data_IF_448097653377
#
_entry.id   IF_448097653377
#
_cell.length_a   1.000
_cell.length_b   1.000
_cell.length_c   1.000
_cell.angle_alpha   90.00
_cell.angle_beta   90.00
_cell.angle_gamma   90.00
#
_symmetry.space_group_name_H-M   'P 1'
#
loop_
_entity.id
_entity.type
_entity.pdbx_description
1 polymer ?
#
# COMPACT_ATOMS: atom_id res chain seq x y z
N UNK A 1 -16.63 0.96 36.42
CA UNK A 1 -16.17 1.84 36.13
C UNK A 1 -15.71 1.46 34.88
N UNK A 2 -15.88 1.65 33.75
CA UNK A 2 -15.61 1.17 32.58
C UNK A 2 -14.88 2.54 31.85
N UNK A 3 -13.59 3.13 31.63
CA UNK A 3 -13.11 4.02 30.83
C UNK A 3 -12.96 3.57 29.22
N UNK A 4 -14.13 4.41 28.92
CA UNK A 4 -14.04 4.61 27.48
C UNK A 4 -12.69 4.79 26.79
N UNK A 5 -12.13 3.98 26.14
CA UNK A 5 -11.09 4.74 25.19
C UNK A 5 -11.85 5.56 23.88
N UNK A 6 -11.80 6.50 23.63
CA UNK A 6 -11.81 7.75 23.12
C UNK A 6 -10.93 7.17 21.80
N UNK A 7 -11.77 6.72 20.47
CA UNK A 7 -10.69 6.60 18.97
C UNK A 7 -10.34 7.79 19.04
N UNK A 8 -9.39 8.61 18.55
CA UNK A 8 -8.77 9.47 18.22
C UNK A 8 -9.29 9.64 16.70
N UNK A 9 -10.19 11.06 16.56
CA UNK A 9 -10.67 11.23 15.44
C UNK A 9 -9.69 11.44 14.14
N UNK A 10 -9.91 11.37 12.66
CA UNK A 10 -9.14 11.21 11.97
C UNK A 10 -8.07 12.45 11.57
N UNK A 11 -8.80 13.90 11.92
CA UNK A 11 -8.54 15.07 11.45
C UNK A 11 -6.99 15.14 12.14
N UNK A 12 -6.63 14.73 13.02
CA UNK A 12 -5.31 14.90 14.29
C UNK A 12 -3.81 14.16 13.58
N UNK A 13 -3.70 13.67 12.76
CA UNK A 13 -3.05 12.93 12.32
C UNK A 13 -1.83 13.61 11.05
N UNK A 14 -2.66 15.21 10.22
CA UNK A 14 -1.70 15.66 9.80
C UNK A 14 -0.66 16.23 9.89
N UNK A 15 0.49 15.39 9.95
CA UNK A 15 2.18 15.85 10.39
C UNK A 15 2.70 16.61 8.92
N UNK A 16 3.13 17.67 9.22
CA UNK A 16 3.62 18.93 8.05
C UNK A 16 4.69 18.43 7.19
N UNK A 17 4.93 16.78 6.98
CA UNK A 17 5.92 16.76 5.94
C UNK A 17 5.92 15.54 5.25
N UNK A 18 5.91 15.57 4.54
CA UNK A 18 5.40 14.32 3.25
C UNK A 18 6.40 13.37 3.10
N UNK A 19 5.82 11.87 3.23
CA UNK A 19 7.00 11.03 2.71
C UNK A 19 6.91 10.10 1.69
N UNK A 20 5.70 10.80 0.74
CA UNK A 20 5.82 10.30 -0.72
C UNK A 20 5.38 11.85 -1.48
N UNK A 21 6.16 12.27 -2.17
CA UNK A 21 5.51 13.69 -2.91
C UNK A 21 5.81 12.98 -4.41
N UNK A 22 4.42 13.50 -5.45
CA UNK A 22 4.56 13.17 -7.06
C UNK A 22 4.61 14.70 -7.92
N UNK A 23 5.46 14.57 -8.72
CA UNK A 23 4.98 15.96 -9.01
C UNK A 23 4.82 15.62 -11.27
N UNK A 24 3.94 15.93 -11.38
CA UNK A 24 3.68 15.97 -13.00
C UNK A 24 4.04 14.31 -13.72
N UNK A 25 3.66 13.59 -12.70
CA UNK A 25 4.10 12.16 -13.12
C UNK A 25 3.56 11.80 -14.19
N UNK A 26 4.20 11.14 -15.33
CA UNK A 26 3.71 10.95 -16.71
C UNK A 26 4.58 9.19 -16.87
N UNK A 27 3.64 8.26 -17.33
CA UNK A 27 4.04 6.85 -17.80
C UNK A 27 3.28 6.48 -19.36
N UNK A 28 4.02 6.12 -19.92
CA UNK A 28 3.45 4.97 -21.21
C UNK A 28 4.02 3.99 -21.32
N UNK A 29 3.53 2.84 -21.92
CA UNK A 29 3.65 1.71 -22.35
C UNK A 29 3.11 1.30 -23.63
N UNK A 30 4.66 1.41 -25.17
CA UNK A 30 4.03 0.94 -26.09
C UNK A 30 3.56 1.93 -26.90
N UNK A 31 3.99 3.32 -26.55
CA UNK A 31 3.22 4.87 -26.95
C UNK A 31 1.75 4.76 -26.37
N UNK A 32 1.11 4.29 -25.68
CA UNK A 32 0.06 4.19 -24.70
C UNK A 32 0.65 4.81 -23.40
N UNK A 33 -0.19 6.08 -23.49
CA UNK A 33 -0.26 6.85 -21.76
C UNK A 33 -0.75 6.44 -21.10
N UNK A 34 -0.54 6.14 -19.82
CA UNK A 34 -1.29 5.11 -18.29
C UNK A 34 -1.18 6.33 -17.56
N UNK A 35 -0.55 7.06 -17.21
CA UNK A 35 -0.13 8.10 -16.22
C UNK A 35 -0.07 9.30 -17.12
N UNK A 36 -1.20 10.30 -16.80
CA UNK A 36 -0.66 12.03 -17.55
C UNK A 36 -0.35 12.72 -16.44
N UNK A 37 0.23 13.23 -15.73
CA UNK A 37 0.35 14.71 -14.93
C UNK A 37 0.24 14.63 -13.84
N UNK A 38 0.36 13.25 -13.32
CA UNK A 38 -0.59 12.82 -12.09
C UNK A 38 0.59 13.48 -10.66
N UNK A 39 -0.15 13.91 -9.90
CA UNK A 39 0.18 14.95 -9.23
C UNK A 39 -0.56 13.80 -7.22
N UNK A 40 0.72 13.83 -6.43
CA UNK A 40 -0.06 12.81 -5.00
C UNK A 40 0.93 12.93 -4.13
N UNK A 41 0.54 13.71 -2.96
CA UNK A 41 1.29 13.81 -1.75
C UNK A 41 0.72 13.06 -0.84
N UNK A 42 1.35 11.90 0.23
CA UNK A 42 1.03 11.32 1.51
C UNK A 42 2.33 11.84 2.25
N UNK A 43 1.13 12.68 3.35
CA UNK A 43 1.80 12.89 4.78
C UNK A 43 2.19 11.53 5.30
N UNK A 44 3.42 12.17 6.78
CA UNK A 44 3.57 10.98 7.47
C UNK A 44 2.88 10.50 8.43
N UNK A 45 2.35 9.28 8.74
CA UNK A 45 1.16 8.57 9.63
C UNK A 45 -0.22 8.67 8.98
N UNK A 46 -0.66 9.51 7.73
CA UNK A 46 -1.87 9.14 6.65
C UNK A 46 -1.96 8.25 6.02
N UNK A 47 -3.15 7.81 5.50
CA UNK A 47 -3.52 6.66 4.46
C UNK A 47 -4.58 7.52 3.51
N UNK A 48 -3.54 7.40 2.32
CA UNK A 48 -4.07 7.73 1.10
C UNK A 48 -4.87 6.75 0.41
N UNK A 49 -6.01 6.48 -0.08
CA UNK A 49 -6.65 5.24 -0.74
C UNK A 49 -6.72 5.99 -1.90
N UNK A 50 -6.23 4.93 -3.04
CA UNK A 50 -6.28 5.48 -4.69
C UNK A 50 -7.77 4.23 -4.96
N UNK A 51 -8.58 4.92 -5.55
CA UNK A 51 -9.56 4.48 -6.34
C UNK A 51 -9.51 4.46 -7.87
N UNK A 52 -10.40 3.50 -8.41
CA UNK A 52 -10.64 4.08 -9.62
C UNK A 52 -10.84 2.65 -10.60
N UNK A 53 -11.06 3.00 -11.85
CA UNK A 53 -11.26 1.51 -12.82
C UNK A 53 -10.05 0.83 -12.64
N UNK A 54 -10.20 -0.84 -13.06
CA UNK A 54 -9.37 -1.34 -13.71
C UNK A 54 -8.78 -0.86 -14.94
N UNK A 55 -7.74 -1.04 -14.90
CA UNK A 55 -6.45 -0.27 -16.27
C UNK A 55 -6.52 0.82 -16.05
N UNK A 56 -6.87 1.56 -14.69
CA UNK A 56 -7.04 3.11 -14.79
C UNK A 56 -5.47 3.43 -14.28
N UNK A 57 -4.29 2.84 -14.40
CA UNK A 57 -2.75 3.27 -14.13
C UNK A 57 -2.40 2.76 -12.75
N UNK A 58 -3.56 2.96 -11.39
CA UNK A 58 -3.24 2.43 -10.34
C UNK A 58 -2.09 1.82 -9.69
N UNK A 59 -1.76 0.89 -10.32
CA UNK A 59 -0.49 -0.24 -9.77
C UNK A 59 0.34 0.56 -10.82
N UNK A 60 0.50 1.17 -11.52
CA UNK A 60 1.70 1.87 -12.30
C UNK A 60 1.75 2.62 -11.20
N UNK A 61 0.95 4.07 -10.78
CA UNK A 61 1.49 4.33 -9.76
C UNK A 61 2.15 3.69 -8.44
N UNK A 62 2.01 2.99 -8.02
CA UNK A 62 2.44 2.41 -6.70
C UNK A 62 3.72 2.16 -7.12
N UNK A 63 4.00 1.25 -8.51
CA UNK A 63 5.52 0.88 -9.31
C UNK A 63 6.30 1.86 -9.55
N UNK A 64 5.73 3.10 -9.95
CA UNK A 64 6.91 4.34 -9.85
C UNK A 64 7.11 5.05 -8.62
N UNK A 65 7.00 5.08 -7.87
CA UNK A 65 7.10 5.43 -6.22
C UNK A 65 8.13 4.25 -5.23
N UNK A 66 8.20 3.24 -5.59
CA UNK A 66 8.92 2.74 -5.24
C UNK A 66 9.91 2.08 -6.63
N UNK A 67 10.34 2.42 -7.58
CA UNK A 67 10.90 2.47 -8.89
C UNK A 67 10.90 0.77 -9.78
N UNK A 68 10.05 0.37 -9.36
CA UNK A 68 9.63 -1.04 -10.32
C UNK A 68 9.49 -0.64 -11.43
N UNK A 69 8.58 0.49 -11.55
CA UNK A 69 8.45 0.72 -12.90
C UNK A 69 9.14 2.08 -13.06
N UNK A 70 9.97 2.67 -14.01
CA UNK A 70 10.64 3.86 -14.40
C UNK A 70 9.54 5.13 -14.92
N UNK A 71 9.21 6.57 -14.30
CA UNK A 71 8.62 7.26 -14.85
C UNK A 71 8.90 8.05 -16.40
N UNK A 72 8.01 7.96 -17.13
CA UNK A 72 8.63 9.12 -18.65
C UNK A 72 9.35 10.25 -18.11
N UNK A 73 8.42 10.90 -16.97
CA UNK A 73 8.25 12.37 -16.94
C UNK A 73 8.01 12.89 -15.17
N UNK A 74 8.18 13.62 -15.04
CA UNK A 74 7.84 14.08 -13.70
C UNK A 74 8.66 13.75 -12.64
N UNK A 75 8.09 14.38 -11.48
CA UNK A 75 9.37 14.06 -10.00
C UNK A 75 8.82 13.19 -9.07
N UNK A 76 9.39 12.37 -8.59
CA UNK A 76 9.02 11.73 -7.03
C UNK A 76 9.53 11.60 -6.15
N UNK A 77 9.32 11.89 -4.85
CA UNK A 77 10.33 11.84 -3.86
C UNK A 77 10.00 11.41 -2.60
N UNK A 78 10.82 10.01 -2.22
CA UNK A 78 10.57 9.38 -1.21
C UNK A 78 11.26 9.61 0.23
N UNK A 79 10.73 9.98 1.21
CA UNK A 79 11.45 10.31 2.20
C UNK A 79 12.25 11.37 2.48
N UNK A 80 11.84 12.70 1.77
CA UNK A 80 12.33 13.87 1.74
C UNK A 80 13.74 13.65 0.46
N UNK A 81 13.77 12.68 -0.21
CA UNK A 81 15.10 12.17 -1.14
C UNK A 81 14.33 12.47 -2.49
N UNK A 82 14.67 12.84 -3.84
CA UNK A 82 14.22 13.04 -4.96
C UNK A 82 14.80 11.61 -5.70
N UNK A 83 14.49 10.90 -5.41
CA UNK A 83 14.42 9.38 -6.86
C UNK A 83 14.43 8.99 -7.73
N UNK A 84 13.49 10.00 -8.88
CA UNK A 84 13.52 10.39 -9.99
C UNK A 84 12.85 11.97 -10.54
N UNK A 85 14.07 12.45 -11.25
CA UNK A 85 13.21 13.52 -12.07
C UNK A 85 13.26 13.76 -13.73
N UNK A 86 12.44 14.03 -14.04
CA UNK A 86 12.55 14.67 -15.48
C UNK A 86 12.66 13.71 -16.64
N UNK A 87 12.25 12.06 -16.27
CA UNK A 87 12.51 10.99 -17.48
C UNK A 87 13.89 10.55 -16.57
N UNK A 88 14.61 10.62 -15.84
CA UNK A 88 15.87 10.40 -14.93
C UNK A 88 15.59 9.59 -13.90
N UNK A 89 16.19 8.15 -13.56
CA UNK A 89 16.29 7.58 -11.71
C UNK A 89 17.39 8.46 -11.46
N UNK A 90 17.12 9.00 -10.29
CA UNK A 90 18.35 9.72 -9.68
C UNK A 90 18.74 9.19 -8.46
N UNK A 91 17.86 8.48 -7.89
CA UNK A 91 18.25 6.89 -6.64
C UNK A 91 19.77 6.71 -7.05
N UNK A 92 20.51 6.56 -5.81
CA UNK A 92 21.62 6.15 -5.59
C UNK A 92 21.70 4.87 -5.06
N UNK A 93 20.56 4.57 -3.89
CA UNK A 93 20.50 3.27 -3.06
C UNK A 93 19.24 3.09 -3.21
N UNK A 94 18.71 2.38 -4.55
CA UNK A 94 17.79 1.44 -4.68
C UNK A 94 17.10 0.86 -3.72
N UNK A 95 18.76 -0.09 -3.12
CA UNK A 95 18.28 -0.81 -2.04
C UNK A 95 17.40 -0.55 -0.84
N UNK A 96 18.28 1.04 -0.43
CA UNK A 96 17.51 1.96 0.54
C UNK A 96 16.13 2.43 0.40
N UNK A 97 15.80 2.72 -0.63
CA UNK A 97 14.39 3.32 -1.06
C UNK A 97 13.59 1.89 -1.01
N UNK A 98 13.99 0.81 -1.05
CA UNK A 98 13.50 -0.55 -1.13
C UNK A 98 12.87 -1.00 0.46
N UNK A 99 13.97 -0.53 1.28
CA UNK A 99 13.78 -0.73 2.60
C UNK A 99 12.74 0.76 2.96
N UNK A 100 13.38 1.47 2.82
CA UNK A 100 12.24 2.55 3.08
C UNK A 100 10.50 2.33 2.87
N UNK A 101 10.63 1.59 1.61
CA UNK A 101 8.42 1.58 0.73
C UNK A 101 8.87 -0.01 1.16
N UNK A 102 8.03 -0.30 1.93
CA UNK A 102 7.72 -1.59 1.68
C UNK A 102 6.08 -1.44 0.67
N UNK A 103 6.25 -2.87 -0.01
CA UNK A 103 5.49 -3.25 -1.14
C UNK A 103 4.90 -4.60 -0.66
N UNK A 104 3.12 -4.15 -0.67
CA UNK A 104 2.42 -5.94 -0.38
C UNK A 104 1.46 -5.76 -1.54
N UNK A 105 1.22 -6.81 -2.47
CA UNK A 105 1.23 -6.76 -4.25
C UNK A 105 0.14 -8.12 -4.03
N UNK A 106 -0.51 -7.70 -5.02
CA UNK A 106 -2.30 -8.21 -5.31
C UNK A 106 -1.96 -9.74 -5.54
N UNK A 107 -0.59 -10.15 -6.03
CA UNK A 107 -0.44 -11.47 -5.51
C UNK A 107 0.93 -11.81 -4.60
N UNK A 108 0.86 -12.30 -3.82
CA UNK A 108 1.85 -12.88 -2.82
C UNK A 108 3.08 -12.47 -3.23
N UNK A 109 3.46 -13.07 -4.10
CA UNK A 109 4.87 -13.21 -4.41
C UNK A 109 5.78 -13.54 -3.31
N UNK A 110 5.47 -14.86 -2.42
CA UNK A 110 6.19 -15.42 -1.58
C UNK A 110 7.09 -16.91 -2.43
N UNK A 111 8.66 -16.28 -1.68
CA UNK A 111 9.40 -17.90 -2.15
C UNK A 111 8.95 -19.34 -2.02
N UNK A 112 8.92 -19.37 -3.58
CA UNK A 112 7.27 -21.20 -2.70
C UNK A 112 8.72 -22.04 -2.25
N UNK A 113 10.03 -21.98 -2.47
CA UNK A 113 10.93 -22.58 -1.92
C UNK A 113 11.57 -22.51 -0.38
N UNK A 114 10.71 -21.43 0.37
CA UNK A 114 11.04 -20.95 1.48
C UNK A 114 9.64 -21.23 2.50
N UNK A 115 9.49 -21.12 3.42
CA UNK A 115 8.87 -21.66 4.43
C UNK A 115 8.62 -19.75 4.86
N UNK A 116 7.23 -19.67 5.76
CA UNK A 116 6.64 -18.36 6.10
C UNK A 116 7.73 -17.64 6.45
N UNK A 117 8.44 -18.00 7.63
CA UNK A 117 9.00 -17.49 8.68
C UNK A 117 10.47 -17.34 7.82
N UNK A 118 11.12 -17.75 6.67
CA UNK A 118 12.07 -17.49 5.75
C UNK A 118 11.61 -16.68 4.69
N UNK A 119 10.50 -16.65 4.22
CA UNK A 119 10.33 -15.21 3.61
C UNK A 119 10.45 -14.11 4.15
N UNK A 120 10.11 -14.26 5.71
CA UNK A 120 10.05 -12.78 5.97
C UNK A 120 11.52 -12.40 6.66
N UNK A 121 12.49 -13.34 7.24
CA UNK A 121 14.03 -13.52 7.06
C UNK A 121 14.48 -12.80 5.74
N UNK A 122 14.45 -13.54 4.97
CA UNK A 122 15.43 -13.22 3.64
C UNK A 122 15.58 -11.72 3.57
N UNK A 123 14.38 -11.36 3.42
CA UNK A 123 14.86 -9.38 3.35
C UNK A 123 15.90 -8.73 4.68
N UNK A 124 15.93 -9.33 5.54
CA UNK A 124 16.58 -8.86 6.51
C UNK A 124 17.85 -9.39 6.46
N UNK A 125 18.12 -10.36 6.42
CA UNK A 125 19.33 -11.47 5.98
C UNK A 125 19.73 -10.50 4.90
N UNK A 126 19.72 -10.02 3.94
CA UNK A 126 20.02 -9.42 2.79
C UNK A 126 20.13 -7.71 3.25
N UNK A 127 19.99 -7.36 4.40
CA UNK A 127 19.76 -6.19 4.76
C UNK A 127 21.56 -5.97 6.07
N UNK A 128 21.68 -7.19 6.08
CA UNK A 128 22.95 -7.41 6.84
C UNK A 128 22.20 -7.77 8.42
N UNK A 129 20.95 -7.61 8.58
CA UNK A 129 20.48 -8.09 9.84
C UNK A 129 21.14 -9.27 10.81
N UNK A 130 21.54 -9.70 12.27
CA UNK A 130 22.64 -10.78 12.22
C UNK A 130 20.73 -11.74 12.46
N UNK A 131 21.40 -12.93 11.95
CA UNK A 131 20.61 -14.49 11.57
C UNK A 131 19.27 -14.53 12.81
N UNK A 132 20.03 -14.20 14.38
CA UNK A 132 19.19 -14.55 15.47
C UNK A 132 18.06 -13.38 15.62
N UNK A 133 18.92 -12.27 15.44
CA UNK A 133 17.51 -10.74 15.49
C UNK A 133 16.34 -11.04 14.48
N UNK A 134 16.88 -11.43 12.96
CA UNK A 134 16.07 -11.67 11.77
C UNK A 134 14.77 -12.72 12.10
N UNK A 135 15.09 -13.61 13.04
CA UNK A 135 14.24 -14.89 12.85
C UNK A 135 13.69 -14.53 14.16
N UNK A 136 13.61 -13.71 15.30
CA UNK A 136 13.23 -13.37 16.35
C UNK A 136 12.21 -11.83 15.88
N UNK A 137 12.48 -11.01 15.02
CA UNK A 137 11.81 -10.49 14.20
C UNK A 137 10.63 -11.15 13.62
N UNK A 138 11.25 -11.88 12.64
CA UNK A 138 9.70 -12.71 12.10
C UNK A 138 8.69 -13.21 12.58
N UNK A 139 9.40 -14.16 13.60
CA UNK A 139 8.37 -14.92 14.49
C UNK A 139 7.25 -13.84 14.98
N UNK A 140 7.93 -12.62 15.49
CA UNK A 140 6.98 -11.60 16.00
C UNK A 140 6.14 -10.88 14.96
N UNK A 141 6.84 -11.00 13.95
CA UNK A 141 5.70 -10.39 13.11
C UNK A 141 4.39 -11.49 12.56
N UNK A 142 4.98 -12.73 12.14
CA UNK A 142 4.41 -13.65 11.88
C UNK A 142 3.27 -13.61 13.15
N UNK A 143 3.36 -13.47 14.32
CA UNK A 143 2.75 -13.21 15.62
C UNK A 143 1.66 -12.29 15.04
N UNK A 144 1.90 -11.04 14.92
CA UNK A 144 1.38 -9.86 14.76
C UNK A 144 0.14 -10.15 14.25
N UNK A 145 0.53 -10.72 12.61
CA UNK A 145 -0.42 -10.79 11.85
C UNK A 145 -1.05 -11.95 11.41
N UNK A 146 -1.15 -12.92 12.85
CA UNK A 146 -1.99 -14.29 12.82
C UNK A 146 -1.71 -15.10 12.59
N UNK A 147 -0.30 -15.42 12.16
CA UNK A 147 0.05 -16.60 11.39
C UNK A 147 1.40 -17.29 11.49
N UNK A 148 1.70 -17.12 13.26
CA UNK A 148 2.53 -17.84 13.51
C UNK A 148 2.56 -19.46 13.93
N UNK A 149 1.53 -19.65 13.97
CA UNK A 149 1.02 -21.26 13.78
C UNK A 149 1.20 -21.58 12.34
N UNK A 150 2.00 -21.26 11.44
CA UNK A 150 2.14 -21.71 9.80
C UNK A 150 3.66 -21.41 9.79
N UNK A 151 4.18 -21.06 10.92
CA UNK A 151 5.67 -20.11 10.67
C UNK A 151 6.45 -20.79 9.93
N UNK A 152 6.55 -22.65 9.86
CA UNK A 152 7.36 -23.76 9.30
C UNK A 152 6.45 -24.02 7.62
N UNK A 153 5.14 -23.70 7.46
CA UNK A 153 4.84 -23.81 6.12
C UNK A 153 5.46 -23.21 5.01
N UNK A 154 5.16 -24.15 3.82
CA UNK A 154 5.76 -23.57 2.34
C UNK A 154 4.30 -23.14 1.95
N UNK A 155 4.35 -22.12 1.04
CA UNK A 155 3.15 -21.21 0.44
C UNK A 155 2.51 -22.50 0.11
N UNK A 156 2.92 -23.22 -0.97
CA UNK A 156 1.45 -24.00 -0.87
C UNK A 156 0.65 -24.64 -0.28
N UNK A 157 1.32 -24.62 1.11
CA UNK A 157 0.67 -25.30 2.00
C UNK A 157 -0.46 -23.98 2.91
N UNK A 158 -0.43 -22.63 2.67
CA UNK A 158 -1.20 -21.61 3.46
C UNK A 158 -2.58 -20.82 2.07
N UNK A 159 -3.35 -21.22 2.57
CA UNK A 159 -4.34 -20.08 2.26
C UNK A 159 -4.23 -18.96 2.12
N UNK A 160 -4.68 -18.24 0.61
CA UNK A 160 -4.60 -17.33 0.27
C UNK A 160 -4.45 -15.75 1.35
N UNK A 161 -5.42 -16.05 1.84
CA UNK A 161 -5.45 -15.11 3.09
C UNK A 161 -4.35 -15.02 4.37
N UNK A 162 -3.98 -16.13 4.35
CA UNK A 162 -2.33 -16.88 4.94
C UNK A 162 -1.16 -16.61 4.34
N UNK A 163 -1.05 -16.44 3.05
CA UNK A 163 -0.03 -16.14 2.53
C UNK A 163 0.15 -14.65 2.50
N UNK A 164 -0.94 -14.10 1.79
CA UNK A 164 -1.03 -12.55 2.35
C UNK A 164 -0.77 -11.54 3.28
N UNK A 165 -1.43 -12.25 4.23
CA UNK A 165 -0.65 -12.29 5.95
C UNK A 165 1.14 -12.10 6.01
N UNK A 166 1.54 -13.34 5.66
CA UNK A 166 2.69 -13.39 5.48
C UNK A 166 3.33 -12.64 4.48
N UNK A 167 2.79 -11.85 3.58
CA UNK A 167 3.32 -11.05 2.64
C UNK A 167 3.63 -9.37 2.88
N UNK A 168 2.39 -9.39 4.27
CA UNK A 168 2.16 -8.07 5.09
C UNK A 168 3.76 -8.14 6.09
N UNK A 169 3.48 -9.59 6.81
CA UNK A 169 4.78 -9.66 7.57
C UNK A 169 6.81 -9.54 6.83
N UNK A 170 6.12 -9.64 5.53
CA UNK A 170 7.81 -9.77 4.56
C UNK A 170 7.92 -7.84 4.73
N UNK A 171 6.88 -7.58 4.22
CA UNK A 171 6.53 -5.96 4.29
C UNK A 171 7.37 -5.37 5.20
N UNK A 172 6.62 -5.66 6.57
CA UNK A 172 7.24 -4.68 7.57
C UNK A 172 8.37 -4.95 8.12
N UNK A 173 9.36 -6.28 7.62
CA UNK A 173 10.06 -6.67 8.02
C UNK A 173 11.22 -5.69 8.08
N UNK A 174 11.79 -4.76 7.18
CA UNK A 174 12.05 -3.83 7.20
C UNK A 174 12.29 -2.81 7.66
N UNK A 175 11.32 -2.35 8.63
CA UNK A 175 10.57 -1.05 9.55
C UNK A 175 10.97 -0.27 8.42
N UNK A 176 9.56 -0.07 6.99
CA UNK A 176 9.35 0.40 6.19
C UNK A 176 8.90 2.04 7.18
N UNK A 177 8.93 3.38 6.26
CA UNK A 177 8.30 4.68 6.67
C UNK A 177 7.03 4.60 5.98
N UNK A 178 6.66 4.00 4.98
CA UNK A 178 5.64 3.57 4.27
C UNK A 178 5.26 2.39 3.79
N UNK A 179 4.06 2.09 3.40
CA UNK A 179 3.85 0.45 3.27
C UNK A 179 2.86 1.10 1.98
N UNK A 180 3.17 0.17 0.69
CA UNK A 180 2.15 0.29 -0.64
C UNK A 180 1.37 -1.05 -0.75
N UNK A 181 0.32 -0.96 -0.72
CA UNK A 181 -0.87 -2.13 -0.45
C UNK A 181 -1.37 -2.01 -2.06
N UNK A 182 -1.06 -3.03 -2.97
CA UNK A 182 -1.73 -2.78 -4.48
C UNK A 182 -2.73 -4.02 -4.33
N UNK A 183 -3.95 -3.61 -4.35
CA UNK A 183 -4.81 -4.22 -3.80
C UNK A 183 -5.15 -5.94 -3.36
N UNK A 184 -4.45 -6.04 -2.09
CA UNK A 184 -4.26 -6.62 -1.67
C UNK A 184 -5.21 -7.57 -0.94
N UNK A 185 -6.38 -7.69 -0.96
CA UNK A 185 -7.53 -8.70 -0.99
C UNK A 185 -8.49 -9.15 -2.35
N UNK A 186 -8.10 -8.85 -3.84
CA UNK A 186 -9.13 -8.98 -4.70
C UNK A 186 -8.90 -10.48 -5.06
N UNK A 187 -8.02 -11.23 -4.82
CA UNK A 187 -7.57 -12.61 -5.34
C UNK A 187 -8.03 -13.54 -3.80
N UNK A 188 -9.15 -12.91 -2.94
CA UNK A 188 -9.29 -13.55 -1.57
C UNK A 188 -10.62 -13.84 -1.74
N UNK A 189 -11.00 -15.11 -0.74
CA UNK A 189 -12.30 -14.79 -0.93
C UNK A 189 -12.84 -13.86 0.38
N UNK A 190 -14.33 -14.03 1.13
CA UNK A 190 -14.82 -12.77 1.92
C UNK A 190 -13.87 -13.09 3.15
N UNK A 191 -13.76 -14.43 3.65
CA UNK A 191 -13.58 -14.78 4.84
C UNK A 191 -12.13 -13.98 5.23
N UNK A 192 -10.87 -14.67 4.62
CA UNK A 192 -9.67 -14.08 4.25
C UNK A 192 -9.28 -12.60 4.04
N UNK A 193 -10.19 -12.23 2.66
CA UNK A 193 -10.75 -10.61 2.94
C UNK A 193 -10.68 -9.75 4.10
N UNK A 194 -11.92 -10.50 5.15
CA UNK A 194 -11.73 -9.77 6.59
C UNK A 194 -10.60 -9.33 7.88
N UNK A 195 -9.72 -10.85 7.02
CA UNK A 195 -8.77 -11.07 8.38
C UNK A 195 -7.43 -10.32 7.97
N UNK A 196 -7.54 -9.75 6.29
CA UNK A 196 -6.51 -8.90 6.01
C UNK A 196 -6.85 -7.32 6.40
N UNK A 197 -7.79 -7.53 5.94
CA UNK A 197 -7.91 -5.97 6.50
C UNK A 197 -8.36 -5.31 7.83
N UNK A 198 -8.36 -6.57 8.76
CA UNK A 198 -8.12 -6.59 10.09
C UNK A 198 -6.61 -6.08 10.67
N UNK A 199 -5.62 -6.76 9.72
CA UNK A 199 -4.56 -6.68 10.13
C UNK A 199 -4.30 -5.08 9.46
N UNK A 200 -4.88 -4.55 8.78
CA UNK A 200 -4.43 -3.20 7.57
C UNK A 200 -5.05 -2.26 9.18
N UNK A 201 -5.91 -2.56 9.44
CA UNK A 201 -6.35 -2.03 10.40
C UNK A 201 -5.78 -1.64 11.84
N UNK A 202 -5.68 -2.50 11.99
CA UNK A 202 -3.94 -2.50 13.27
C UNK A 202 -3.11 -1.36 12.89
N UNK A 203 -2.73 -1.75 11.63
CA UNK A 203 -1.04 -1.15 10.96
C UNK A 203 -1.67 0.40 11.39
N UNK A 204 -3.22 0.56 10.74
CA UNK A 204 -3.52 1.99 10.34
C UNK A 204 -3.75 2.48 11.90
N UNK A 205 -4.18 1.69 13.14
CA UNK A 205 -4.23 2.43 14.34
C UNK A 205 -3.18 2.47 15.15
N UNK A 206 -1.63 2.05 14.72
CA UNK A 206 -0.62 2.23 15.04
C UNK A 206 0.29 3.38 14.44
N UNK A 207 -0.63 4.11 13.30
CA UNK A 207 -0.50 5.31 12.97
C UNK A 207 0.87 4.76 11.17
N UNK A 208 0.68 3.48 10.99
CA UNK A 208 1.17 3.47 9.53
C UNK A 208 1.74 4.30 8.71
N UNK A 209 2.12 5.25 7.76
CA UNK A 209 2.08 5.74 6.72
C UNK A 209 1.94 4.58 5.36
N UNK A 210 0.21 4.67 5.05
CA UNK A 210 -0.03 4.29 3.81
C UNK A 210 -0.29 4.56 2.49
N UNK A 211 0.19 4.25 1.28
CA UNK A 211 -0.49 4.42 -0.41
C UNK A 211 -0.98 3.51 -0.25
N UNK A 212 -2.39 3.02 -0.47
CA UNK A 212 -3.58 1.70 -0.93
C UNK A 212 -4.62 1.63 -2.16
N UNK A 213 -4.25 0.94 -2.89
CA UNK A 213 -5.05 0.70 -4.28
C UNK A 213 -5.82 -0.24 -3.82
N UNK A 214 -7.33 -0.25 -3.88
CA UNK A 214 -8.28 -1.20 -2.91
C UNK A 214 -9.78 -0.94 -3.96
N UNK A 215 -10.65 -1.84 -3.77
CA UNK A 215 -12.12 -1.70 -4.37
C UNK A 215 -12.62 -1.72 -3.07
N UNK A 216 -12.06 -1.71 -2.12
CA UNK A 216 -13.18 -2.20 -0.63
C UNK A 216 -13.12 -0.54 0.03
N UNK A 217 -14.17 -0.20 -0.91
CA UNK A 217 -14.61 1.05 -0.89
C UNK A 217 -15.18 1.84 1.05
N UNK A 218 -15.79 0.42 1.61
CA UNK A 218 -16.06 0.55 3.26
C UNK A 218 -15.30 0.79 4.13
N UNK A 219 -13.90 -0.33 3.43
CA UNK A 219 -12.36 -0.14 3.82
C UNK A 219 -12.03 1.20 3.84
N UNK A 220 -11.94 1.32 3.02
CA UNK A 220 -11.14 3.08 2.25
C UNK A 220 -11.76 4.02 3.75
N UNK A 221 -13.05 4.41 2.86
CA UNK A 221 -14.16 4.98 4.01
C UNK A 221 -13.63 5.40 5.47
N UNK A 222 -13.44 3.90 6.19
CA UNK A 222 -13.24 3.60 7.74
C UNK A 222 -11.95 4.27 7.95
N UNK A 223 -10.97 3.89 7.36
CA UNK A 223 -9.01 3.55 7.26
C UNK A 223 -8.69 4.94 6.89
N UNK A 224 -8.90 5.75 5.38
CA UNK A 224 -7.95 6.55 4.80
C UNK A 224 -8.22 8.15 5.59
N UNK A 225 -7.26 8.91 5.74
CA UNK A 225 -7.61 10.26 5.65
C UNK A 225 -7.15 11.09 4.42
N UNK A 226 -7.17 10.48 3.26
CA UNK A 226 -7.53 11.13 1.91
C UNK A 226 -8.16 9.80 1.03
N UNK A 227 -8.61 10.27 -0.06
CA UNK A 227 -9.24 9.75 -1.24
C UNK A 227 -8.94 9.86 -2.22
N UNK A 228 -8.56 9.42 -3.30
CA UNK A 228 -8.05 9.95 -5.13
C UNK A 228 -8.56 9.24 -5.96
N UNK A 229 -9.40 9.61 -6.80
CA UNK A 229 -10.27 8.84 -7.75
C UNK A 229 -9.67 8.89 -8.56
N UNK A 230 -9.32 7.71 -9.61
CA UNK A 230 -8.01 8.12 -10.57
C UNK A 230 -8.79 7.10 -11.76
N UNK A 231 -8.62 8.03 -12.86
CA UNK A 231 -9.53 7.54 -14.31
C UNK A 231 -8.50 8.35 -15.08
N UNK A 232 -8.80 7.40 -16.64
CA UNK A 232 -7.84 7.33 -17.50
C UNK A 232 -6.16 7.98 -16.97
N UNK A 233 -5.70 7.53 -16.26
CA UNK A 233 -4.00 8.09 -15.82
C UNK A 233 -4.20 9.20 -14.98
N UNK A 234 -5.54 10.13 -14.55
CA UNK A 234 -5.36 11.32 -14.47
C UNK A 234 -6.10 11.31 -12.82
N UNK A 235 -5.55 11.95 -11.53
CA UNK A 235 -6.56 12.62 -10.93
C UNK A 235 -8.02 12.68 -11.33
N UNK A 236 -9.00 12.23 -11.10
CA UNK A 236 -10.25 13.53 -11.64
C UNK A 236 -11.02 13.79 -9.92
N UNK A 237 -10.61 13.27 -8.94
CA UNK A 237 -11.23 13.75 -7.81
C UNK A 237 -10.49 13.34 -6.65
N UNK A 238 -10.30 14.24 -5.35
CA UNK A 238 -9.71 13.85 -4.83
C UNK A 238 -10.24 14.76 -3.06
N UNK A 239 -10.10 14.16 -1.98
CA UNK A 239 -10.49 14.74 -0.94
C UNK A 239 -10.59 13.69 0.18
N UNK A 240 -11.23 13.88 1.47
CA UNK A 240 -11.85 13.17 2.40
C UNK A 240 -12.75 12.49 1.85
N UNK A 241 -12.82 11.32 2.31
CA UNK A 241 -13.29 10.08 2.26
C UNK A 241 -14.95 10.21 2.18
N UNK A 242 -15.47 11.39 2.82
CA UNK A 242 -16.67 11.19 3.21
C UNK A 242 -16.78 12.50 1.77
N UNK A 243 -16.62 13.37 1.51
CA UNK A 243 -16.60 14.06 0.46
C UNK A 243 -16.64 13.47 -1.07
N UNK A 244 -15.50 12.56 -1.19
CA UNK A 244 -15.13 11.75 -2.35
C UNK A 244 -15.96 10.34 -2.52
N UNK A 245 -16.31 9.63 -1.76
CA UNK A 245 -17.30 8.33 -1.41
C UNK A 245 -18.54 8.58 -1.40
N UNK A 246 -19.27 9.62 -0.40
CA UNK A 246 -20.62 9.85 -0.10
C UNK A 246 -21.05 10.83 -1.34
N UNK A 247 -20.53 12.15 -1.28
CA UNK A 247 -20.80 12.87 -2.07
C UNK A 247 -20.21 13.85 -3.34
N UNK A 248 -19.84 12.85 -3.65
CA UNK A 248 -18.51 13.27 -5.14
C UNK A 248 -19.02 14.64 -5.79
N UNK A 249 -18.15 15.29 -6.18
CA UNK A 249 -18.55 16.51 -6.81
C UNK A 249 -18.55 16.63 -8.54
N UNK A 250 -17.50 15.34 -8.58
CA UNK A 250 -17.24 14.88 -10.25
C UNK A 250 -18.48 14.00 -10.76
N UNK A 251 -18.78 14.21 -12.15
CA UNK A 251 -19.83 13.48 -12.40
C UNK A 251 -19.22 11.51 -12.32
N UNK A 252 -17.81 12.04 -13.28
CA UNK A 252 -17.22 10.79 -13.38
C UNK A 252 -16.77 9.93 -12.01
N UNK A 253 -17.24 10.24 -10.68
CA UNK A 253 -16.94 9.78 -9.86
C UNK A 253 -18.10 9.35 -9.05
N UNK A 254 -19.03 10.18 -9.54
CA UNK A 254 -20.59 9.37 -9.49
C UNK A 254 -20.84 8.10 -9.90
N UNK A 255 -20.35 8.01 -11.32
CA UNK A 255 -20.50 6.69 -12.38
C UNK A 255 -19.90 5.82 -11.97
N UNK A 256 -18.50 5.95 -11.30
CA UNK A 256 -17.78 5.08 -10.56
C UNK A 256 -18.38 4.22 -9.83
N UNK A 257 -19.09 5.16 -8.66
CA UNK A 257 -19.22 4.53 -7.09
C UNK A 257 -20.86 3.97 -7.78
N UNK A 258 -21.53 4.61 -8.57
CA UNK A 258 -22.72 3.69 -9.04
C UNK A 258 -22.47 2.19 -9.07
N UNK A 259 -21.49 1.93 -10.22
CA UNK A 259 -21.49 0.58 -10.80
C UNK A 259 -21.21 -0.58 -9.67
N UNK A 260 -20.30 0.05 -8.16
CA UNK A 260 -20.33 -0.63 -6.78
C UNK A 260 -21.23 -0.70 -6.31
N UNK A 261 -22.41 -0.01 -6.01
CA UNK A 261 -23.55 -0.12 -5.55
C UNK A 261 -24.50 -1.11 -6.37
N UNK A 262 -24.36 -1.70 -7.43
CA UNK A 262 -25.03 -2.58 -8.32
C UNK A 262 -24.78 -3.53 -8.07
N UNK A 263 -23.19 -3.65 -7.68
CA UNK A 263 -22.31 -5.55 -7.66
C UNK A 263 -22.63 -5.94 -6.33
N UNK A 264 -23.36 -5.14 -5.19
CA UNK A 264 -23.38 -5.75 -3.80
C UNK A 264 -24.72 -7.07 -3.37
#
# INVERSE_FOLDING_TARGET
MTESVAAATPAARASSQAVIRIEGLCKSFDGRLVLDRLNLEVGRGSIVSVIGQSGGGKTTLMRCVNLLERPDQGTVEVAGETVHQGGRMVCRDLPRLRRTVGMVFQRFHLFPHLTAVENVVLAQRKAGVPEAQALERAVALLRRVGVAHRALAQPEQLSGGEQQRVAIARALALRPEVLLFDEPTSSLDPEATREVLSVMRELAADGMTMLLVTHELPFAREVADHVVFVDGGRIVEEGRPEDVLDTPAEARTREFLASYGNAS
#
